data_IF_595255419123
#
_entry.id   IF_595255419123
#
_cell.length_a   1.000
_cell.length_b   1.000
_cell.length_c   1.000
_cell.angle_alpha   90.00
_cell.angle_beta   90.00
_cell.angle_gamma   90.00
#
_symmetry.space_group_name_H-M   'P 1'
#
loop_
_entity.id
_entity.type
_entity.pdbx_description
1 polymer ?
#
# COMPACT_ATOMS: atom_id res chain seq x y z
N UNK A 1 -51.03 -38.10 23.66
CA UNK A 1 -50.07 -37.39 22.75
C UNK A 1 -48.91 -36.70 23.40
N UNK A 2 -48.18 -37.15 23.65
CA UNK A 2 -47.15 -36.51 24.28
C UNK A 2 -45.91 -35.90 23.07
N UNK A 3 -46.24 -34.46 23.45
CA UNK A 3 -45.11 -33.54 22.20
C UNK A 3 -43.86 -32.83 23.36
N UNK A 4 -42.72 -33.26 22.21
CA UNK A 4 -41.13 -32.56 23.04
C UNK A 4 -41.09 -31.71 23.83
N UNK A 5 -40.68 -30.78 24.73
CA UNK A 5 -39.78 -30.19 24.74
C UNK A 5 -38.69 -29.45 24.14
N UNK A 6 -38.97 -28.46 23.42
CA UNK A 6 -37.50 -28.29 22.53
C UNK A 6 -36.68 -27.13 23.46
N UNK A 7 -35.65 -27.86 23.80
CA UNK A 7 -34.63 -27.45 24.27
C UNK A 7 -33.85 -25.64 23.77
N UNK A 8 -33.94 -25.01 24.80
CA UNK A 8 -33.10 -23.60 24.42
C UNK A 8 -31.65 -23.79 24.51
N UNK A 9 -30.93 -24.38 23.98
CA UNK A 9 -29.51 -24.61 23.66
C UNK A 9 -28.90 -23.62 23.24
N UNK A 10 -29.55 -21.88 23.00
CA UNK A 10 -29.13 -21.08 22.20
C UNK A 10 -27.60 -20.57 22.23
N UNK A 11 -26.85 -21.14 21.12
CA UNK A 11 -25.63 -21.22 21.18
C UNK A 11 -24.63 -19.86 21.12
N UNK A 12 -24.89 -19.02 22.12
CA UNK A 12 -23.72 -18.17 22.32
C UNK A 12 -22.59 -19.00 21.77
N UNK A 13 -22.21 -18.45 20.20
CA UNK A 13 -20.51 -18.60 19.57
C UNK A 13 -20.98 -17.17 18.92
N UNK A 14 -20.35 -15.86 19.39
CA UNK A 14 -19.44 -14.63 18.86
C UNK A 14 -19.29 -14.80 17.29
N UNK A 15 -20.38 -14.15 16.40
CA UNK A 15 -20.15 -13.78 15.27
C UNK A 15 -18.96 -12.97 15.54
N UNK A 16 -17.97 -13.45 14.84
CA UNK A 16 -16.65 -12.79 14.49
C UNK A 16 -17.43 -11.61 13.60
N UNK A 17 -16.81 -10.33 14.36
CA UNK A 17 -17.23 -9.14 13.78
C UNK A 17 -16.17 -9.07 12.64
N UNK A 18 -16.82 -9.01 11.41
CA UNK A 18 -15.76 -8.66 10.32
C UNK A 18 -14.80 -7.35 10.69
N UNK A 19 -14.03 -7.43 10.69
CA UNK A 19 -12.94 -6.49 11.39
C UNK A 19 -12.93 -5.37 9.97
N UNK A 20 -13.63 -4.16 10.34
CA UNK A 20 -13.92 -2.65 10.42
C UNK A 20 -13.19 -2.35 9.21
N UNK A 21 -13.15 -2.19 7.79
CA UNK A 21 -12.74 -1.77 6.70
C UNK A 21 -11.90 -0.51 7.36
N UNK A 22 -10.82 -0.41 7.07
CA UNK A 22 -9.54 0.41 7.76
C UNK A 22 -10.61 1.47 6.68
N UNK A 23 -11.25 2.52 7.86
CA UNK A 23 -11.26 3.62 6.88
C UNK A 23 -10.06 4.71 7.07
N UNK A 24 -9.22 4.10 6.20
CA UNK A 24 -7.69 5.37 6.22
C UNK A 24 -8.71 7.02 6.00
N UNK A 25 -9.07 7.34 6.63
CA UNK A 25 -9.71 8.81 6.67
C UNK A 25 -9.26 10.01 5.72
N UNK A 26 -9.53 10.42 4.55
CA UNK A 26 -9.13 11.51 3.47
C UNK A 26 -8.79 12.45 4.39
N UNK A 27 -7.50 12.33 4.38
CA UNK A 27 -6.65 13.83 4.89
C UNK A 27 -5.81 14.22 3.99
N UNK A 28 -6.42 13.55 2.62
CA UNK A 28 -5.06 14.49 1.04
C UNK A 28 -5.53 15.29 1.47
N UNK A 29 -4.21 16.30 1.50
CA UNK A 29 -4.66 17.92 1.31
C UNK A 29 -4.90 18.52 0.07
N UNK A 30 -4.42 17.94 -0.92
CA UNK A 30 -4.35 18.06 -2.57
C UNK A 30 -5.37 17.02 -3.40
N UNK A 31 -6.14 17.35 -4.35
CA UNK A 31 -6.84 16.80 -5.01
C UNK A 31 -5.80 15.81 -6.27
N UNK A 32 -6.08 14.76 -6.34
CA UNK A 32 -5.08 14.48 -7.52
C UNK A 32 -5.66 13.98 -8.95
N UNK A 33 -5.52 15.04 -9.88
CA UNK A 33 -5.73 14.79 -11.04
C UNK A 33 -5.52 13.42 -11.76
N UNK A 34 -6.52 13.27 -12.23
CA UNK A 34 -6.46 12.00 -13.05
C UNK A 34 -5.54 12.20 -14.40
N UNK A 35 -3.92 11.71 -14.79
CA UNK A 35 -3.54 12.11 -15.44
C UNK A 35 -3.28 10.46 -16.51
N UNK A 36 -2.91 10.58 -17.92
CA UNK A 36 -2.80 9.36 -18.95
C UNK A 36 -1.34 9.88 -18.67
N UNK A 37 -0.46 10.37 -17.91
CA UNK A 37 1.41 10.38 -18.11
C UNK A 37 1.89 9.24 -18.06
N UNK A 38 2.76 9.46 -19.65
CA UNK A 38 3.77 8.21 -19.12
C UNK A 38 5.13 8.71 -17.88
N UNK A 39 5.21 7.66 -16.69
CA UNK A 39 6.00 7.67 -16.21
C UNK A 39 7.75 6.59 -15.77
N UNK A 40 8.49 7.56 -16.24
CA UNK A 40 9.45 6.75 -15.20
C UNK A 40 10.19 7.23 -14.46
N UNK A 41 10.51 6.11 -13.67
CA UNK A 41 10.83 6.06 -11.56
C UNK A 41 12.54 5.89 -11.62
N UNK A 42 13.71 6.44 -11.51
CA UNK A 42 14.90 6.23 -11.46
C UNK A 42 15.18 6.60 -9.54
N UNK A 43 15.77 5.53 -9.04
CA UNK A 43 16.44 4.82 -7.42
C UNK A 43 17.22 6.42 -7.62
N UNK A 44 17.68 7.12 -6.64
CA UNK A 44 18.84 8.12 -6.65
C UNK A 44 20.02 7.11 -6.12
N UNK A 45 19.48 6.16 -5.37
CA UNK A 45 20.66 5.53 -4.70
C UNK A 45 21.04 4.05 -5.17
N UNK A 46 22.09 3.79 -5.17
CA UNK A 46 22.68 2.37 -5.94
C UNK A 46 22.06 1.12 -5.29
N UNK A 47 22.08 1.48 -4.03
CA UNK A 47 21.19 0.35 -2.55
C UNK A 47 20.28 1.15 -1.81
N UNK A 48 19.38 0.53 -1.22
CA UNK A 48 18.46 0.58 0.02
C UNK A 48 19.06 0.32 1.34
N UNK A 49 19.93 0.43 2.37
CA UNK A 49 20.10 0.28 3.35
C UNK A 49 18.99 0.30 4.12
N UNK A 50 19.21 -0.87 5.43
CA UNK A 50 17.99 -0.72 6.53
C UNK A 50 18.82 -2.61 7.57
N UNK A 51 17.98 -1.75 8.46
CA UNK A 51 17.47 -3.30 9.46
C UNK A 51 16.47 -4.34 9.22
N UNK A 52 17.09 -5.18 8.94
CA UNK A 52 15.97 -6.39 9.10
C UNK A 52 15.26 -6.90 10.28
N UNK A 53 14.14 -6.86 9.64
CA UNK A 53 13.05 -7.26 10.82
C UNK A 53 13.10 -8.95 10.85
N UNK A 54 12.98 -9.14 10.01
CA UNK A 54 12.39 -10.91 9.86
C UNK A 54 13.26 -10.99 8.58
N UNK A 55 13.84 -12.35 8.65
CA UNK A 55 14.53 -13.59 7.31
C UNK A 55 14.35 -14.20 7.17
N UNK A 56 13.47 -15.06 5.88
CA UNK A 56 12.99 -16.03 5.68
C UNK A 56 13.63 -16.73 4.35
N UNK A 57 13.29 -18.35 4.00
CA UNK A 57 13.86 -18.56 2.65
C UNK A 57 12.86 -17.73 1.49
N UNK A 58 11.54 -17.55 2.14
CA UNK A 58 10.46 -16.78 0.89
C UNK A 58 10.64 -15.55 0.85
N UNK A 59 11.79 -14.57 1.82
CA UNK A 59 11.90 -12.90 1.07
C UNK A 59 12.86 -12.55 3.01
N UNK A 60 12.61 -10.98 2.84
CA UNK A 60 13.42 -10.62 3.89
C UNK A 60 12.42 -8.90 4.12
N UNK A 61 12.19 -8.84 5.14
CA UNK A 61 11.15 -7.83 5.70
C UNK A 61 12.72 -6.95 6.48
N UNK A 62 12.70 -5.42 6.25
CA UNK A 62 13.67 -4.27 6.38
C UNK A 62 13.09 -3.12 6.59
N UNK A 63 13.70 -2.24 7.28
CA UNK A 63 13.36 -1.00 7.26
C UNK A 63 14.69 0.26 7.27
N UNK A 64 14.34 0.71 6.46
CA UNK A 64 15.57 1.60 6.00
C UNK A 64 15.36 3.16 7.07
N UNK A 65 16.34 3.85 7.34
CA UNK A 65 16.67 5.25 8.38
C UNK A 65 16.35 6.44 7.00
N UNK A 66 15.74 7.28 6.73
CA UNK A 66 15.51 8.18 6.28
C UNK A 66 14.36 8.34 4.86
N UNK A 67 14.93 8.97 3.92
CA UNK A 67 13.99 8.70 2.90
C UNK A 67 14.39 7.80 1.63
N UNK A 68 13.73 7.54 1.17
CA UNK A 68 13.84 6.63 -0.25
C UNK A 68 14.28 8.00 -1.75
N UNK A 69 15.05 8.80 -1.80
CA UNK A 69 15.49 9.56 -3.34
C UNK A 69 14.77 9.05 -4.14
N UNK A 70 14.19 9.32 -5.02
CA UNK A 70 14.04 9.22 -6.22
C UNK A 70 13.85 10.59 -7.48
N UNK A 71 14.17 10.10 -9.00
CA UNK A 71 13.77 11.30 -9.70
C UNK A 71 12.64 10.37 -10.55
N UNK A 72 11.80 11.40 -10.85
CA UNK A 72 10.45 10.91 -11.24
C UNK A 72 10.38 11.85 -12.97
N UNK A 73 10.64 10.74 -14.32
CA UNK A 73 10.66 11.42 -15.42
C UNK A 73 8.57 11.34 -16.09
N UNK A 74 8.56 12.47 -16.14
CA UNK A 74 6.98 12.62 -16.03
C UNK A 74 6.64 12.94 -17.69
N UNK A 75 6.10 12.27 -18.79
CA UNK A 75 5.79 12.58 -20.06
C UNK A 75 4.11 12.60 -20.32
N UNK A 76 3.94 13.81 -20.45
CA UNK A 76 2.77 14.35 -20.84
C UNK A 76 2.30 15.31 -22.05
N UNK A 77 1.39 14.97 -22.93
CA UNK A 77 1.16 15.55 -24.14
C UNK A 77 2.60 15.82 -25.10
N UNK A 78 3.37 14.97 -24.93
CA UNK A 78 4.62 15.10 -25.90
C UNK A 78 5.88 16.38 -24.84
N UNK A 79 5.30 16.50 -23.82
CA UNK A 79 6.14 17.38 -22.76
C UNK A 79 6.84 16.51 -21.87
N UNK A 80 8.06 16.17 -21.57
CA UNK A 80 8.89 15.54 -20.85
C UNK A 80 9.38 16.88 -19.31
N UNK A 81 9.13 16.32 -18.26
CA UNK A 81 9.89 17.06 -16.82
C UNK A 81 10.07 16.13 -16.17
N UNK A 82 11.11 16.51 -15.68
CA UNK A 82 11.86 15.67 -14.70
C UNK A 82 11.87 16.26 -12.87
N UNK A 83 11.27 16.04 -12.23
CA UNK A 83 11.06 16.60 -10.66
C UNK A 83 11.61 14.96 -9.60
N UNK A 84 12.01 15.62 -8.84
CA UNK A 84 12.21 14.77 -7.31
C UNK A 84 11.30 14.65 -6.52
N UNK A 85 12.01 13.24 -5.79
CA UNK A 85 10.80 13.47 -4.60
C UNK A 85 11.37 12.35 -3.69
N UNK A 86 10.44 11.72 -3.10
CA UNK A 86 10.82 10.33 -2.17
C UNK A 86 9.46 9.49 -2.21
N UNK A 87 9.81 8.27 -2.14
CA UNK A 87 9.45 6.77 -2.09
C UNK A 87 8.59 7.00 -0.91
N UNK A 88 6.87 6.99 -0.95
CA UNK A 88 5.91 6.94 0.15
C UNK A 88 5.42 5.75 0.48
N UNK A 89 5.04 5.13 -0.24
CA UNK A 89 4.57 3.76 -0.44
C UNK A 89 5.01 2.79 -1.74
N UNK A 90 5.32 1.21 -1.69
CA UNK A 90 4.90 0.55 -2.85
C UNK A 90 3.82 -0.91 -2.50
N UNK A 91 3.04 -1.02 -3.10
CA UNK A 91 2.20 -1.90 -3.30
C UNK A 91 2.13 -3.21 -3.86
N UNK A 92 2.10 -4.30 -4.02
CA UNK A 92 1.40 -5.16 -5.20
C UNK A 92 -0.15 -5.16 -5.30
N UNK A 93 -0.43 -5.08 -6.62
CA UNK A 93 -1.45 -5.05 -6.91
C UNK A 93 -2.25 -6.65 -7.67
N UNK A 94 -3.32 -6.82 -7.52
CA UNK A 94 -3.64 -7.77 -8.28
C UNK A 94 -3.08 -8.13 -9.39
N UNK A 95 -2.93 -9.46 -9.67
CA UNK A 95 -1.55 -10.03 -10.25
C UNK A 95 -0.56 -9.38 -10.62
N UNK A 96 0.34 -9.28 -11.54
CA UNK A 96 1.64 -8.92 -11.62
C UNK A 96 2.05 -7.05 -11.13
N UNK A 97 0.99 -6.35 -11.23
CA UNK A 97 0.91 -5.09 -11.12
C UNK A 97 1.39 -4.65 -9.86
N UNK A 98 2.34 -3.53 -9.92
CA UNK A 98 2.89 -2.46 -8.43
C UNK A 98 2.62 -1.16 -8.64
N UNK A 99 1.91 -0.82 -7.72
CA UNK A 99 1.68 0.83 -7.61
C UNK A 99 2.96 1.24 -6.34
N UNK A 100 3.16 2.79 -7.44
CA UNK A 100 4.49 2.93 -6.58
C UNK A 100 3.96 4.52 -6.26
N UNK A 101 3.60 5.11 -5.03
CA UNK A 101 3.64 6.50 -4.30
C UNK A 101 4.68 7.46 -4.14
N UNK A 102 4.49 8.36 -4.75
CA UNK A 102 5.88 9.01 -4.15
C UNK A 102 5.12 10.52 -4.18
N UNK A 103 6.27 11.53 -3.27
CA UNK A 103 5.92 12.64 -2.83
C UNK A 103 6.51 13.12 -3.71
N UNK A 104 6.35 14.19 -4.35
CA UNK A 104 7.49 15.64 -5.06
C UNK A 104 7.85 16.34 -3.95
N UNK A 105 9.26 17.07 -4.33
CA UNK A 105 10.02 18.16 -3.65
C UNK A 105 9.15 19.37 -3.80
#
# INVERSE_FOLDING_TARGET
>A
MSAVPADPDDEMTMAMSDPDPVELGERRRNLRRPSSATVRLRFGAEAIEGRAENVAPGGVLFFTEGEVRVEVELLEDGVSRTVTGHLVRSERIEGERRGWAVELD
#
